data_IF_245784596336
#
_entry.id   IF_245784596336
#
_cell.length_a   1.000
_cell.length_b   1.000
_cell.length_c   1.000
_cell.angle_alpha   90.00
_cell.angle_beta   90.00
_cell.angle_gamma   90.00
#
_symmetry.space_group_name_H-M   'P 1'
#
loop_
_entity.id
_entity.type
_entity.pdbx_description
1 polymer ?
#
# COMPACT_ATOMS: atom_id res chain seq x y z
N UNK A 1 -24.50 13.43 -28.57
CA UNK A 1 -23.54 13.02 -26.82
C UNK A 1 -24.39 12.63 -26.24
N UNK A 2 -23.58 11.27 -25.71
CA UNK A 2 -24.61 10.89 -24.47
C UNK A 2 -23.04 11.55 -23.51
N UNK A 3 -24.05 12.33 -22.88
CA UNK A 3 -22.98 12.42 -21.58
C UNK A 3 -22.82 11.71 -20.63
N UNK A 4 -22.04 11.39 -20.02
CA UNK A 4 -21.33 10.31 -18.96
C UNK A 4 -22.20 10.33 -17.61
N UNK A 5 -23.03 9.45 -17.70
CA UNK A 5 -24.11 9.32 -16.45
C UNK A 5 -23.15 8.82 -15.06
N UNK A 6 -22.67 9.55 -14.03
CA UNK A 6 -22.40 8.72 -12.94
C UNK A 6 -22.90 7.53 -12.48
N UNK A 7 -21.99 6.49 -12.25
CA UNK A 7 -22.51 5.21 -11.57
C UNK A 7 -23.13 4.75 -10.41
N UNK A 8 -24.50 4.24 -9.97
CA UNK A 8 -25.06 4.07 -8.70
C UNK A 8 -23.58 3.69 -7.47
N UNK A 9 -22.79 2.97 -7.97
CA UNK A 9 -21.76 2.53 -7.17
C UNK A 9 -20.31 1.96 -8.01
N UNK A 10 -19.54 1.45 -7.36
CA UNK A 10 -18.77 0.73 -8.06
C UNK A 10 -18.44 -0.96 -7.25
N UNK A 11 -18.34 -1.51 -7.92
CA UNK A 11 -17.42 -3.11 -7.52
C UNK A 11 -15.99 -2.71 -6.89
N UNK A 12 -16.47 -3.14 -5.69
CA UNK A 12 -15.23 -3.53 -4.69
C UNK A 12 -14.14 -4.15 -5.55
N UNK A 13 -12.61 -4.46 -5.51
CA UNK A 13 -11.89 -5.09 -6.49
C UNK A 13 -10.93 -4.91 -4.89
N UNK A 14 -9.86 -6.21 -5.20
CA UNK A 14 -8.55 -6.38 -5.31
C UNK A 14 -7.57 -5.13 -5.11
N UNK A 15 -7.32 -4.26 -6.50
CA UNK A 15 -7.08 -3.35 -6.31
C UNK A 15 -7.05 -1.86 -5.49
N UNK A 16 -8.72 -2.34 -5.15
CA UNK A 16 -9.51 -0.92 -4.75
C UNK A 16 -9.31 -1.71 -2.95
N UNK A 17 -9.02 -2.20 -2.65
CA UNK A 17 -8.34 -2.90 -1.11
C UNK A 17 -7.09 -2.83 -0.90
N UNK A 18 -6.61 -3.01 -1.83
CA UNK A 18 -4.70 -2.86 -1.58
C UNK A 18 -4.53 -1.08 -1.61
N UNK A 19 -5.38 -0.40 -2.62
CA UNK A 19 -5.30 1.05 -2.62
C UNK A 19 -5.41 1.23 -1.21
N UNK A 20 -6.74 1.13 -0.84
CA UNK A 20 -6.74 1.75 0.91
C UNK A 20 -6.35 0.81 2.33
N UNK A 21 -5.71 -0.13 2.16
CA UNK A 21 -4.78 -0.99 2.51
C UNK A 21 -3.38 -0.18 3.10
N UNK A 22 -2.94 0.35 1.80
CA UNK A 22 -1.69 1.50 1.52
C UNK A 22 -1.62 2.64 1.98
N UNK A 23 -2.82 2.92 1.72
CA UNK A 23 -3.64 4.61 2.56
C UNK A 23 -3.59 4.41 4.01
N UNK A 24 -4.23 3.44 3.98
CA UNK A 24 -4.05 3.04 5.99
C UNK A 24 -2.56 3.30 6.89
N UNK A 25 -1.94 2.99 6.03
CA UNK A 25 -0.70 2.38 6.53
C UNK A 25 0.09 3.72 6.35
N UNK A 26 0.00 4.50 5.41
CA UNK A 26 0.59 6.01 5.25
C UNK A 26 0.14 6.73 6.25
N UNK A 27 -1.08 6.81 6.56
CA UNK A 27 -1.72 7.53 7.12
C UNK A 27 -1.15 7.35 8.93
N UNK A 28 -1.22 6.16 9.28
CA UNK A 28 -0.47 5.90 10.46
C UNK A 28 0.89 6.00 10.56
N UNK A 29 1.74 5.84 9.62
CA UNK A 29 2.98 6.08 9.75
C UNK A 29 3.22 7.50 9.35
N UNK A 30 2.60 8.52 9.06
CA UNK A 30 2.74 10.11 9.10
C UNK A 30 1.91 10.20 10.64
N UNK A 31 1.16 10.21 11.53
CA UNK A 31 0.65 10.11 12.92
C UNK A 31 2.05 9.70 13.50
N UNK A 32 2.85 8.53 13.25
CA UNK A 32 4.07 8.32 14.35
C UNK A 32 4.97 8.79 13.98
N UNK A 33 5.07 9.93 12.87
CA UNK A 33 6.28 10.82 12.65
C UNK A 33 6.95 11.42 13.56
N UNK A 34 7.94 12.07 13.97
CA UNK A 34 9.05 11.44 13.54
C UNK A 34 9.38 10.21 14.29
N UNK A 35 10.25 9.45 14.03
CA UNK A 35 11.04 8.62 14.36
C UNK A 35 12.26 7.80 14.03
N UNK A 36 12.65 7.24 14.05
CA UNK A 36 14.01 6.40 13.48
C UNK A 36 13.92 5.89 12.14
N UNK A 37 14.49 5.90 10.73
CA UNK A 37 14.07 5.42 9.88
C UNK A 37 13.14 6.08 9.69
N UNK A 38 12.00 7.03 9.80
CA UNK A 38 10.53 7.54 9.37
C UNK A 38 10.54 8.18 8.24
N UNK A 39 11.56 8.97 7.74
CA UNK A 39 11.75 9.80 6.46
C UNK A 39 12.13 8.51 5.54
N UNK A 40 12.84 7.31 5.49
CA UNK A 40 13.27 6.95 4.78
C UNK A 40 12.16 5.41 4.58
N UNK A 41 11.22 5.07 5.08
CA UNK A 41 9.99 4.63 5.34
C UNK A 41 9.12 5.06 4.86
N UNK A 42 8.52 6.70 4.88
CA UNK A 42 7.64 7.61 4.11
C UNK A 42 8.52 7.02 2.56
N UNK A 43 9.24 7.96 2.04
CA UNK A 43 10.08 7.33 0.90
C UNK A 43 9.84 6.49 0.23
N UNK A 44 9.52 5.25 0.85
CA UNK A 44 9.43 3.67 0.25
C UNK A 44 7.86 3.93 -0.18
N UNK A 45 7.15 3.93 1.16
CA UNK A 45 5.78 3.81 0.62
C UNK A 45 5.68 5.01 -0.04
N UNK A 46 5.97 5.85 -0.40
CA UNK A 46 5.08 6.97 -1.98
C UNK A 46 5.86 6.07 -2.53
N UNK A 47 7.36 5.36 -3.29
CA UNK A 47 7.45 4.76 -4.70
C UNK A 47 6.48 3.41 -4.18
N UNK A 48 6.08 2.59 -3.52
CA UNK A 48 5.15 1.86 -3.51
C UNK A 48 4.04 2.25 -4.09
N UNK A 49 3.03 3.14 -3.67
CA UNK A 49 1.95 3.71 -4.39
C UNK A 49 2.30 4.66 -5.44
N UNK A 50 3.50 4.95 -5.98
CA UNK A 50 3.35 5.56 -7.37
C UNK A 50 2.89 5.31 -8.72
N UNK A 51 2.67 5.77 -9.83
CA UNK A 51 1.95 5.21 -10.46
C UNK A 51 2.95 4.64 -11.97
N UNK A 52 4.39 4.36 -11.19
CA UNK A 52 4.95 3.91 -11.93
C UNK A 52 4.92 2.53 -10.97
N UNK A 53 4.82 2.22 -10.16
CA UNK A 53 4.80 1.13 -8.99
C UNK A 53 3.48 -0.02 -9.30
N UNK A 54 2.06 1.10 -8.79
CA UNK A 54 0.72 0.57 -9.40
C UNK A 54 0.83 -0.09 -11.09
N UNK A 55 1.39 -0.07 -11.71
CA UNK A 55 1.18 -0.38 -12.94
C UNK A 55 2.08 -2.32 -12.90
N UNK A 56 3.02 -2.04 -11.86
CA UNK A 56 3.86 -3.52 -12.04
C UNK A 56 3.81 -3.76 -10.03
N UNK A 57 2.54 -5.07 -10.27
CA UNK A 57 2.66 -5.50 -8.76
C UNK A 57 4.10 -6.39 -8.09
N UNK A 58 4.00 -6.91 -9.19
CA UNK A 58 5.67 -7.56 -8.76
C UNK A 58 6.79 -6.57 -8.42
N UNK A 59 7.11 -5.50 -9.04
CA UNK A 59 7.97 -4.16 -8.19
C UNK A 59 7.37 -3.62 -7.10
N UNK A 60 5.85 -3.83 -7.05
CA UNK A 60 5.02 -3.29 -5.98
C UNK A 60 5.43 -4.30 -4.79
N UNK A 61 5.68 -5.60 -4.74
CA UNK A 61 6.09 -6.91 -3.75
C UNK A 61 7.16 -7.04 -3.53
N UNK A 62 8.48 -6.31 -3.91
CA UNK A 62 9.81 -6.08 -3.70
C UNK A 62 9.78 -4.69 -2.99
N UNK A 63 9.14 -3.59 -3.42
CA UNK A 63 8.90 -2.36 -2.53
C UNK A 63 8.57 -2.31 -0.93
N UNK A 64 7.03 -3.49 -0.74
CA UNK A 64 6.60 -3.88 0.30
C UNK A 64 7.42 -5.14 1.37
N UNK A 65 7.89 -5.47 0.13
CA UNK A 65 9.31 -6.30 1.34
C UNK A 65 10.41 -5.25 2.03
N UNK A 66 10.94 -4.14 1.33
CA UNK A 66 11.76 -3.37 1.90
C UNK A 66 10.92 -2.60 2.82
N UNK A 67 9.59 -2.19 2.39
CA UNK A 67 8.81 -1.32 3.22
C UNK A 67 8.76 -2.35 4.71
N UNK A 68 8.24 -3.34 4.88
CA UNK A 68 8.01 -4.50 5.95
C UNK A 68 9.21 -4.71 6.77
N UNK A 69 10.49 -4.89 6.22
CA UNK A 69 11.84 -5.13 6.69
C UNK A 69 12.40 -3.89 7.52
N UNK A 70 12.59 -2.43 7.06
CA UNK A 70 12.33 -1.32 7.80
C UNK A 70 11.14 -0.72 8.76
N UNK A 71 10.13 -1.12 8.54
CA UNK A 71 9.38 -1.43 9.78
C UNK A 71 9.30 -1.88 10.53
N UNK A 72 9.73 -3.01 10.53
CA UNK A 72 10.07 -4.67 11.54
C UNK A 72 10.88 -4.14 12.38
N UNK A 73 11.84 -3.15 12.16
CA UNK A 73 13.11 -2.93 12.98
C UNK A 73 13.17 -1.49 13.75
N UNK A 74 11.86 -0.83 13.75
CA UNK A 74 11.65 0.32 13.97
C UNK A 74 10.93 -0.13 15.62
N UNK A 75 11.41 0.90 16.55
CA UNK A 75 10.86 1.15 17.90
C UNK A 75 9.05 1.11 17.63
N UNK A 76 8.23 1.30 16.42
CA UNK A 76 6.97 0.93 15.76
C UNK A 76 6.70 0.13 15.69
N UNK A 77 7.39 -1.13 15.29
CA UNK A 77 7.31 -1.95 14.40
C UNK A 77 5.59 -2.99 15.40
N UNK A 78 5.25 -3.47 16.42
CA UNK A 78 3.73 -3.25 16.51
C UNK A 78 2.73 -2.88 16.12
N UNK A 79 2.99 -1.78 15.68
CA UNK A 79 2.22 -0.67 15.58
C UNK A 79 1.50 -0.37 13.84
N UNK A 80 2.78 -1.04 12.79
CA UNK A 80 2.67 -1.34 12.11
C UNK A 80 2.00 -2.47 11.26
N UNK A 81 2.45 -3.75 12.39
CA UNK A 81 1.84 -5.24 12.08
C UNK A 81 0.48 -5.27 11.40
N UNK A 82 -0.41 -4.99 12.06
CA UNK A 82 -1.74 -5.08 10.94
C UNK A 82 -1.99 -4.55 9.68
N UNK A 83 -1.49 -3.43 9.51
CA UNK A 83 -1.50 -2.93 8.04
C UNK A 83 -0.45 -3.43 7.65
N UNK A 84 0.85 -3.92 7.97
CA UNK A 84 1.93 -4.35 6.72
C UNK A 84 0.87 -6.20 6.14
N UNK A 85 0.37 -6.83 7.20
CA UNK A 85 -0.82 -7.75 6.94
C UNK A 85 -1.18 -7.53 6.14
N UNK A 86 -2.03 -6.35 6.47
CA UNK A 86 -3.34 -6.07 5.12
C UNK A 86 -3.00 -5.45 3.74
N UNK A 87 -2.11 -5.35 3.47
CA UNK A 87 -1.09 -4.32 2.53
C UNK A 87 -0.97 -6.46 1.58
N UNK A 88 -0.30 -7.08 2.76
CA UNK A 88 -0.13 -8.26 2.07
C UNK A 88 -0.42 -9.25 1.35
N UNK A 89 -2.34 -9.40 2.44
CA UNK A 89 -3.37 -9.91 2.01
C UNK A 89 -3.89 -9.53 0.61
N UNK A 90 -4.03 -8.01 0.38
CA UNK A 90 -4.70 -7.27 -0.50
C UNK A 90 -3.82 -7.45 -2.13
N UNK A 91 -2.19 -7.13 -2.11
CA UNK A 91 -1.20 -7.00 -2.18
C UNK A 91 -0.92 -8.87 -3.20
N UNK A 92 -1.01 -9.98 -2.38
CA UNK A 92 -1.18 -11.35 -2.98
C UNK A 92 -2.30 -11.55 -3.68
N UNK A 93 -3.56 -11.30 -3.42
CA UNK A 93 -5.11 -11.02 -3.81
C UNK A 93 -5.08 -10.74 -5.35
N UNK A 94 -4.19 -9.04 -5.41
CA UNK A 94 -4.42 -8.11 -6.52
C UNK A 94 -3.59 -8.78 -7.49
N UNK A 95 -2.24 -9.72 -6.95
CA UNK A 95 -1.25 -10.23 -8.14
C UNK A 95 -2.13 -11.43 -8.51
N UNK A 96 -3.13 -11.97 -8.08
CA UNK A 96 -3.39 -13.42 -8.30
C UNK A 96 -4.54 -13.03 -9.53
N UNK A 97 -5.43 -11.86 -9.57
CA UNK A 97 -6.03 -11.42 -10.56
C UNK A 97 -5.93 -10.85 -11.23
N UNK A 98 -4.55 -10.33 -11.13
CA UNK A 98 -4.24 -9.44 -12.13
C UNK A 98 -2.59 -8.89 -12.29
N UNK A 99 -1.99 -9.86 -11.56
CA UNK A 99 -0.63 -10.30 -12.05
C UNK A 99 0.00 -11.48 -13.46
N UNK A 100 0.09 -9.81 -14.28
CA UNK A 100 0.66 -10.44 -15.46
C UNK A 100 2.20 -10.78 -16.28
#
# INVERSE_FOLDING_TARGET
>A
MSFYTEQPGYEETSLSELQGAWDNFKCNLLSLHPFDESNRLLFHTYEAISWETVRDLLKMKDLYLLIRNIASKSEMAELFKEDLDAIKGCLDDAIEEYGR
#
